data_IF_733682103628
#
_entry.id   IF_733682103628
#
_cell.length_a   1.000
_cell.length_b   1.000
_cell.length_c   1.000
_cell.angle_alpha   90.00
_cell.angle_beta   90.00
_cell.angle_gamma   90.00
#
_symmetry.space_group_name_H-M   'P 1'
#
loop_
_entity.id
_entity.type
_entity.pdbx_description
1 polymer ?
#
# COMPACT_ATOMS: atom_id res chain seq x y z
N UNK A 1 18.07 21.24 -7.69
CA UNK A 1 16.39 20.53 -8.15
C UNK A 1 16.70 19.06 -7.90
N UNK A 2 16.01 18.63 -6.55
CA UNK A 2 15.23 17.43 -6.17
C UNK A 2 15.35 16.87 -6.86
N UNK A 3 15.28 15.02 -7.22
CA UNK A 3 14.62 14.71 -7.69
C UNK A 3 12.97 14.23 -7.61
N UNK A 4 12.14 14.32 -8.23
CA UNK A 4 10.60 14.15 -8.13
C UNK A 4 10.10 13.30 -6.89
N UNK A 5 10.81 11.74 -6.80
CA UNK A 5 10.21 11.11 -5.91
C UNK A 5 10.85 11.49 -4.35
N UNK A 6 12.24 11.82 -4.45
CA UNK A 6 12.63 12.79 -3.53
C UNK A 6 12.36 13.78 -2.92
N UNK A 7 11.54 14.29 -3.31
CA UNK A 7 10.41 15.91 -3.05
C UNK A 7 9.40 14.97 -2.52
N UNK A 8 9.02 13.75 -3.05
CA UNK A 8 7.44 13.37 -2.65
C UNK A 8 7.59 12.78 -1.26
N UNK A 9 8.66 12.14 -1.18
CA UNK A 9 9.27 11.69 -0.10
C UNK A 9 9.42 12.13 1.28
N UNK A 10 10.53 13.59 0.96
CA UNK A 10 9.86 14.59 1.79
C UNK A 10 8.89 15.03 2.15
N UNK A 11 8.34 15.45 1.20
CA UNK A 11 6.37 15.94 1.47
C UNK A 11 5.77 14.77 2.12
N UNK A 12 5.97 13.73 1.80
CA UNK A 12 5.18 12.52 2.60
C UNK A 12 5.48 12.43 4.25
N UNK A 13 6.65 12.91 4.70
CA UNK A 13 7.14 12.63 6.09
C UNK A 13 6.97 13.99 6.59
N UNK A 14 7.38 15.50 5.93
CA UNK A 14 6.29 16.53 6.58
C UNK A 14 4.87 17.14 6.71
N UNK A 15 3.98 16.08 5.82
CA UNK A 15 2.85 15.22 6.11
C UNK A 15 2.73 15.00 7.43
N UNK A 16 3.37 13.90 7.80
CA UNK A 16 3.32 12.86 8.49
C UNK A 16 3.12 13.59 9.75
N UNK A 17 4.28 14.67 10.12
CA UNK A 17 4.36 15.77 10.95
C UNK A 17 2.84 16.43 11.07
N UNK A 18 2.87 17.24 10.07
CA UNK A 18 1.79 18.18 10.19
C UNK A 18 0.33 17.81 10.54
N UNK A 19 -0.39 16.88 9.83
CA UNK A 19 -1.22 15.91 10.06
C UNK A 19 -1.41 15.16 11.78
N UNK A 20 -0.32 15.38 12.20
CA UNK A 20 -0.40 14.79 13.61
C UNK A 20 0.05 13.14 13.45
N UNK A 21 0.26 12.36 12.68
CA UNK A 21 0.02 10.91 12.52
C UNK A 21 1.70 10.56 13.30
N UNK A 22 2.64 11.54 12.43
CA UNK A 22 3.71 10.82 13.72
C UNK A 22 4.17 11.97 14.26
N UNK A 23 4.33 12.04 15.58
CA UNK A 23 3.99 12.82 16.86
C UNK A 23 5.14 12.10 17.84
N UNK A 24 5.60 13.06 18.96
CA UNK A 24 5.72 12.56 20.39
C UNK A 24 5.10 13.15 21.58
N UNK A 25 4.99 12.10 22.16
CA UNK A 25 4.35 12.40 23.64
C UNK A 25 5.48 13.39 24.47
N UNK A 26 4.97 13.89 25.30
CA UNK A 26 5.47 14.64 26.46
C UNK A 26 6.79 14.05 26.63
N UNK A 27 6.87 12.56 27.25
CA UNK A 27 7.67 11.40 27.76
C UNK A 27 8.77 11.01 26.32
N UNK A 28 8.09 11.58 25.53
CA UNK A 28 9.41 11.22 24.08
C UNK A 28 9.18 9.81 23.24
N UNK A 29 7.86 9.38 23.54
CA UNK A 29 7.11 8.33 22.74
C UNK A 29 7.16 8.50 21.62
N UNK A 30 7.31 8.13 20.39
CA UNK A 30 6.98 8.39 19.55
C UNK A 30 5.55 7.70 18.87
N UNK A 31 4.52 8.12 18.38
CA UNK A 31 3.03 7.45 17.68
C UNK A 31 3.25 6.18 16.98
N UNK A 32 4.14 5.99 16.24
CA UNK A 32 4.11 4.62 15.95
C UNK A 32 5.18 3.65 16.56
N UNK A 33 5.50 3.93 18.07
CA UNK A 33 5.88 3.30 18.96
C UNK A 33 5.00 2.41 19.33
N UNK A 34 5.70 1.09 19.98
CA UNK A 34 4.50 0.54 21.15
C UNK A 34 4.90 0.86 22.67
N UNK A 35 4.58 1.57 23.24
CA UNK A 35 4.63 1.80 24.76
C UNK A 35 5.19 0.57 25.71
N UNK A 36 5.03 -0.49 25.14
CA UNK A 36 5.55 -1.81 26.28
C UNK A 36 6.67 -1.71 25.64
N UNK A 37 7.28 -1.88 24.50
CA UNK A 37 8.46 -2.16 23.98
C UNK A 37 9.73 -1.24 24.00
N UNK A 38 10.67 -1.64 25.13
CA UNK A 38 12.03 -0.48 25.27
C UNK A 38 12.34 -0.43 23.78
N UNK A 39 12.69 -1.37 22.67
CA UNK A 39 13.23 -1.75 22.13
C UNK A 39 12.37 -0.97 20.61
N UNK A 40 11.28 -1.03 20.53
CA UNK A 40 10.07 -0.19 19.73
C UNK A 40 10.23 1.79 20.04
N UNK A 41 10.21 1.76 21.26
CA UNK A 41 10.59 3.13 21.57
C UNK A 41 11.87 4.05 21.51
N UNK A 42 13.17 2.76 21.66
CA UNK A 42 13.94 3.60 21.34
C UNK A 42 14.39 4.10 19.81
N UNK A 43 14.19 2.72 19.13
CA UNK A 43 14.16 2.45 17.53
C UNK A 43 13.62 3.75 16.48
N UNK A 44 11.65 3.88 17.01
CA UNK A 44 11.11 4.92 16.50
C UNK A 44 11.31 6.49 17.14
N UNK A 45 12.57 6.84 18.15
CA UNK A 45 12.52 7.48 18.56
C UNK A 45 13.66 8.56 17.88
N UNK A 46 14.87 7.37 17.64
CA UNK A 46 15.64 7.44 16.83
C UNK A 46 15.70 7.74 15.20
N UNK A 47 14.79 7.34 14.49
CA UNK A 47 13.79 7.75 13.31
C UNK A 47 13.68 8.83 13.15
N UNK A 48 12.87 9.24 14.50
CA UNK A 48 12.14 10.44 14.18
C UNK A 48 13.33 11.74 14.77
N UNK A 49 14.28 11.56 15.16
CA UNK A 49 15.82 11.90 15.67
C UNK A 49 16.37 12.33 14.27
N UNK A 50 16.49 11.23 13.42
CA UNK A 50 17.03 11.63 12.38
C UNK A 50 16.36 12.60 11.60
N UNK A 51 15.03 12.47 10.97
CA UNK A 51 14.10 13.32 10.42
C UNK A 51 14.07 14.45 10.85
N UNK A 52 13.98 15.17 12.35
CA UNK A 52 13.98 16.26 12.52
C UNK A 52 15.59 17.14 11.90
N UNK A 53 16.82 16.30 12.99
CA UNK A 53 17.96 16.28 12.76
C UNK A 53 18.57 17.06 11.53
N UNK A 54 18.56 16.31 10.59
CA UNK A 54 18.96 15.93 8.95
C UNK A 54 18.15 16.61 8.04
N UNK A 55 16.99 15.75 8.18
CA UNK A 55 16.12 16.56 7.05
C UNK A 55 15.18 17.79 7.81
N UNK A 56 15.27 18.20 9.29
CA UNK A 56 14.56 19.53 9.28
C UNK A 56 13.20 19.67 9.06
N UNK A 57 12.82 18.25 9.28
CA UNK A 57 11.54 18.18 9.76
C UNK A 57 10.91 19.05 11.00
N UNK A 58 9.77 19.64 11.12
CA UNK A 58 9.21 19.95 12.35
C UNK A 58 8.39 18.52 13.19
N UNK A 59 8.85 18.39 14.30
CA UNK A 59 7.92 17.22 15.26
C UNK A 59 6.84 17.72 16.12
N UNK A 60 5.84 17.16 16.35
CA UNK A 60 4.71 18.26 17.09
C UNK A 60 5.09 17.09 18.46
N UNK A 61 4.30 17.62 19.35
CA UNK A 61 4.58 17.26 20.84
C UNK A 61 2.60 17.16 21.02
N UNK A 62 2.63 15.82 21.10
CA UNK A 62 1.18 15.38 20.91
C UNK A 62 0.69 14.02 21.80
N UNK A 63 0.12 14.12 23.10
CA UNK A 63 -0.03 12.78 24.19
C UNK A 63 -1.57 11.85 23.86
N UNK A 64 -2.18 11.90 23.05
CA UNK A 64 -3.03 10.62 22.15
C UNK A 64 -3.88 11.09 21.11
N UNK A 65 -3.14 9.95 20.61
CA UNK A 65 -4.21 10.19 19.58
C UNK A 65 -4.95 9.11 19.18
N UNK A 66 -5.95 8.41 18.58
CA UNK A 66 -6.80 7.31 18.97
C UNK A 66 -6.40 6.58 17.43
N UNK A 67 -5.79 5.35 17.77
CA UNK A 67 -4.87 4.16 16.73
C UNK A 67 -5.59 3.93 14.97
N UNK A 68 -7.22 4.41 15.04
CA UNK A 68 -8.13 4.55 14.21
C UNK A 68 -7.74 4.92 13.17
N UNK A 69 -7.55 6.69 13.87
CA UNK A 69 -7.41 8.38 13.05
C UNK A 69 -5.79 8.13 12.63
N UNK A 70 -5.27 7.64 13.28
CA UNK A 70 -3.54 7.33 12.60
C UNK A 70 -3.76 6.54 11.58
N UNK A 71 -4.08 5.21 11.49
CA UNK A 71 -4.18 4.48 10.41
C UNK A 71 -5.19 4.91 8.89
N UNK A 72 -6.60 5.60 9.21
CA UNK A 72 -6.57 6.58 8.22
C UNK A 72 -5.82 7.19 7.78
N UNK A 73 -5.69 8.44 8.55
CA UNK A 73 -4.65 9.31 8.22
C UNK A 73 -3.37 8.60 7.55
N UNK A 74 -2.87 7.51 8.06
CA UNK A 74 -1.49 6.91 6.91
C UNK A 74 -2.37 6.78 5.71
N UNK A 75 -3.24 6.06 5.70
CA UNK A 75 -3.55 5.49 4.28
C UNK A 75 -3.79 6.59 3.61
N UNK A 76 -4.41 7.44 3.85
CA UNK A 76 -4.68 8.72 2.97
C UNK A 76 -3.08 9.63 2.64
N UNK A 77 -2.35 9.48 3.40
CA UNK A 77 -0.96 10.32 3.14
C UNK A 77 -0.09 9.47 2.09
N UNK A 78 -0.67 7.67 2.51
CA UNK A 78 0.25 7.01 1.19
C UNK A 78 -0.75 6.94 -0.21
N UNK A 79 -1.78 7.55 -0.22
CA UNK A 79 -2.44 7.21 -1.49
C UNK A 79 -1.86 9.05 -2.06
N UNK A 80 -2.02 10.34 -1.59
CA UNK A 80 -0.99 11.05 -1.28
C UNK A 80 0.20 11.30 -2.27
N UNK A 81 1.26 9.95 -1.80
CA UNK A 81 2.69 9.80 -1.92
C UNK A 81 2.43 9.17 -3.47
N UNK A 82 1.28 8.65 -3.53
CA UNK A 82 1.22 7.90 -4.73
C UNK A 82 0.91 8.40 -6.17
N UNK A 83 -0.18 9.31 -5.56
CA UNK A 83 -0.78 10.58 -6.47
C UNK A 83 0.37 11.68 -6.92
N UNK A 84 1.19 11.95 -6.41
CA UNK A 84 2.49 12.68 -6.77
C UNK A 84 3.75 12.05 -7.44
N UNK A 85 3.47 10.98 -7.63
CA UNK A 85 4.87 9.59 -7.82
C UNK A 85 4.08 9.24 -9.14
N UNK A 86 3.51 8.29 -9.08
CA UNK A 86 3.40 7.43 -10.33
C UNK A 86 2.59 7.91 -11.47
N UNK A 87 2.29 8.94 -11.41
CA UNK A 87 1.69 9.55 -12.50
C UNK A 87 2.53 10.03 -13.15
N UNK A 88 3.30 10.10 -12.98
CA UNK A 88 4.69 10.75 -13.81
C UNK A 88 5.42 9.94 -14.29
N UNK A 89 5.03 8.66 -14.31
CA UNK A 89 5.95 7.49 -15.15
C UNK A 89 5.22 7.04 -15.73
N UNK A 90 4.99 7.80 -16.81
CA UNK A 90 3.84 7.57 -18.39
C UNK A 90 4.78 7.35 -19.13
N UNK A 91 5.94 7.40 -19.31
CA UNK A 91 7.37 6.76 -19.96
C UNK A 91 7.62 5.39 -19.99
N UNK A 92 7.59 4.68 -18.83
CA UNK A 92 7.67 3.74 -18.28
C UNK A 92 6.63 3.14 -18.11
N UNK A 93 5.20 3.58 -17.88
CA UNK A 93 4.15 2.86 -17.61
C UNK A 93 2.75 4.03 -18.31
N UNK A 94 2.25 4.04 -19.33
CA UNK A 94 1.73 4.55 -19.75
C UNK A 94 0.44 4.06 -20.13
N UNK A 95 -0.87 5.48 -19.09
CA UNK A 95 -2.30 5.10 -18.54
C UNK A 95 -2.59 5.85 -18.23
N UNK A 96 -3.96 5.64 -18.49
CA UNK A 96 -5.00 6.80 -17.20
C UNK A 96 -5.09 5.90 -16.59
N UNK A 97 -4.80 6.25 -15.49
CA UNK A 97 -4.36 6.05 -13.90
C UNK A 97 -5.07 6.81 -12.83
N UNK A 98 -5.87 5.98 -12.15
CA UNK A 98 -6.57 6.77 -10.76
C UNK A 98 -6.39 6.09 -9.53
N UNK A 99 -6.10 6.53 -8.43
CA UNK A 99 -5.65 6.59 -7.62
C UNK A 99 -6.49 6.57 -6.03
N UNK A 100 -6.74 5.85 -5.37
CA UNK A 100 -8.10 6.45 -4.55
C UNK A 100 -7.70 5.28 -3.18
N UNK A 101 -8.06 6.09 -1.96
CA UNK A 101 -8.33 5.51 -1.05
C UNK A 101 -10.04 4.42 -1.17
N UNK A 102 -9.68 3.07 -0.64
CA UNK A 102 -11.38 2.75 -0.07
C UNK A 102 -11.76 2.50 1.41
N UNK A 103 -11.76 3.77 2.05
CA UNK A 103 -11.82 3.60 3.19
C UNK A 103 -13.50 2.38 3.36
N UNK A 104 -13.69 2.37 4.67
CA UNK A 104 -15.60 1.81 5.09
C UNK A 104 -16.56 2.43 4.14
N UNK A 105 -16.48 3.62 4.22
CA UNK A 105 -17.25 4.34 3.29
C UNK A 105 -17.82 4.43 1.85
N UNK A 106 -16.26 4.00 1.21
CA UNK A 106 -16.64 4.48 -0.41
C UNK A 106 -17.16 3.86 -1.13
N UNK A 107 -18.05 4.04 -2.28
CA UNK A 107 -18.50 3.35 -3.28
C UNK A 107 -18.20 2.30 -3.83
N UNK A 108 -16.79 2.40 -4.03
CA UNK A 108 -16.02 1.39 -4.89
C UNK A 108 -16.04 0.19 -4.16
N UNK A 109 -16.08 -1.15 -5.14
CA UNK A 109 -15.76 -2.41 -4.39
C UNK A 109 -15.02 -3.00 -5.09
N UNK A 110 -13.97 -3.84 -4.86
CA UNK A 110 -13.50 -4.89 -5.37
C UNK A 110 -13.57 -5.37 -6.97
N UNK A 111 -14.94 -5.83 -6.94
CA UNK A 111 -15.88 -5.89 -7.79
C UNK A 111 -16.23 -5.03 -8.90
N UNK A 112 -15.82 -4.13 -8.73
CA UNK A 112 -16.25 -2.69 -9.73
C UNK A 112 -14.70 -2.50 -10.86
N UNK A 113 -13.85 -3.60 -10.66
CA UNK A 113 -12.95 -3.70 -11.32
C UNK A 113 -13.24 -5.26 -12.63
N UNK A 114 -12.39 -5.33 -13.42
CA UNK A 114 -12.81 -6.54 -14.16
C UNK A 114 -12.38 -7.67 -13.71
N UNK A 115 -11.03 -7.95 -13.14
CA UNK A 115 -10.84 -9.05 -12.69
C UNK A 115 -11.32 -9.86 -11.64
N UNK A 116 -12.62 -8.85 -10.99
CA UNK A 116 -12.95 -9.15 -9.49
C UNK A 116 -14.44 -9.32 -10.28
N UNK A 117 -15.07 -8.72 -11.33
CA UNK A 117 -16.29 -8.20 -11.72
C UNK A 117 -17.68 -9.23 -11.28
N UNK A 118 -17.18 -10.76 -11.06
CA UNK A 118 -18.08 -11.71 -11.06
C UNK A 118 -18.42 -12.11 -9.61
N UNK A 119 -17.51 -11.38 -8.41
CA UNK A 119 -17.89 -11.46 -6.89
C UNK A 119 -19.06 -10.69 -6.95
N UNK A 120 -19.72 -9.60 -7.67
CA UNK A 120 -20.75 -8.87 -7.67
C UNK A 120 -22.16 -10.17 -7.51
N UNK A 121 -21.48 -11.07 -8.98
CA UNK A 121 -23.00 -12.05 -9.13
C UNK A 121 -22.85 -13.09 -8.19
N UNK A 122 -21.21 -13.58 -7.29
CA UNK A 122 -22.04 -14.07 -6.71
C UNK A 122 -21.83 -13.99 -5.21
N UNK A 123 -22.04 -12.16 -4.98
CA UNK A 123 -23.00 -11.70 -3.93
C UNK A 123 -24.21 -12.01 -3.77
N UNK A 124 -24.28 -11.71 -4.66
CA UNK A 124 -26.10 -11.55 -5.18
C UNK A 124 -26.73 -12.64 -5.14
N UNK A 125 -26.26 -13.91 -5.31
CA UNK A 125 -26.46 -15.40 -5.00
C UNK A 125 -26.33 -15.84 -3.91
N UNK A 126 -25.42 -15.74 -3.31
CA UNK A 126 -25.14 -15.98 -1.27
C UNK A 126 -26.53 -15.47 -0.71
N UNK A 127 -26.93 -14.48 -1.16
CA UNK A 127 -26.91 -13.46 -0.08
C UNK A 127 -29.12 -13.95 0.05
N UNK A 128 -29.30 -14.74 -1.36
CA UNK A 128 -30.66 -15.65 -1.56
C UNK A 128 -30.20 -16.93 -0.83
N UNK A 129 -29.28 -17.39 -0.81
CA UNK A 129 -29.08 -18.87 -0.41
C UNK A 129 -28.00 -19.57 0.84
N UNK A 130 -28.20 -19.33 2.06
CA UNK A 130 -27.96 -19.14 3.26
C UNK A 130 -27.01 -20.84 3.18
N UNK A 131 -27.36 -21.95 2.40
CA UNK A 131 -26.35 -22.92 1.85
C UNK A 131 -25.01 -22.65 0.95
N UNK A 132 -25.36 -21.77 0.54
CA UNK A 132 -24.15 -21.23 -0.54
C UNK A 132 -23.18 -20.14 0.05
N UNK A 133 -23.69 -19.65 0.93
CA UNK A 133 -23.43 -18.56 1.82
C UNK A 133 -22.32 -18.95 2.70
N UNK A 134 -22.83 -20.38 3.28
CA UNK A 134 -21.76 -21.37 4.63
C UNK A 134 -20.99 -21.81 3.63
N UNK A 135 -21.17 -22.36 2.35
CA UNK A 135 -20.06 -22.79 1.82
C UNK A 135 -19.18 -22.40 1.37
N UNK A 136 -19.42 -21.07 0.61
CA UNK A 136 -18.44 -19.66 -0.37
C UNK A 136 -17.53 -19.02 0.57
N UNK A 137 -18.39 -18.41 1.93
CA UNK A 137 -18.20 -17.44 2.63
C UNK A 137 -18.31 -15.91 2.55
N UNK A 138 -17.66 -15.31 3.29
CA UNK A 138 -18.20 -14.03 2.83
C UNK A 138 -16.97 -12.89 2.69
N UNK A 139 -15.48 -13.83 2.66
CA UNK A 139 -14.63 -13.28 2.80
C UNK A 139 -13.67 -12.48 1.37
N UNK A 140 -14.43 -12.69 0.14
CA UNK A 140 -14.25 -12.26 -1.16
C UNK A 140 -14.06 -10.40 -1.06
N UNK A 141 -15.18 -9.92 -0.44
CA UNK A 141 -15.44 -8.51 0.02
C UNK A 141 -14.24 -7.50 0.36
N UNK A 142 -13.31 -7.98 1.36
CA UNK A 142 -12.40 -7.23 1.94
C UNK A 142 -11.67 -6.18 0.66
N UNK A 143 -12.10 -5.24 1.39
CA UNK A 143 -11.12 -3.83 0.16
C UNK A 143 -10.00 -3.65 0.57
N UNK A 144 -9.25 -3.23 -0.18
CA UNK A 144 -7.62 -3.00 0.01
C UNK A 144 -7.88 -1.47 0.36
N UNK A 145 -6.99 -0.87 1.21
CA UNK A 145 -6.63 0.47 1.64
C UNK A 145 -6.87 1.21 0.49
N UNK A 146 -5.81 1.51 0.09
CA UNK A 146 -5.75 2.35 -1.54
C UNK A 146 -5.56 1.22 -3.17
N UNK A 147 -5.88 1.49 -3.88
CA UNK A 147 -5.92 1.28 -5.20
C UNK A 147 -5.63 1.83 -6.01
N UNK A 148 -4.61 1.54 -7.17
CA UNK A 148 -4.43 1.82 -8.27
C UNK A 148 -5.21 1.20 -9.44
N UNK A 149 -5.26 1.87 -10.43
CA UNK A 149 -6.52 1.12 -11.09
C UNK A 149 -6.06 1.68 -12.13
N UNK A 150 -6.31 1.28 -13.97
CA UNK A 150 -6.23 1.78 -15.02
C UNK A 150 -7.69 1.86 -15.94
N UNK A 151 -8.20 3.04 -16.41
CA UNK A 151 -9.62 3.18 -17.45
C UNK A 151 -9.19 2.68 -18.32
N UNK A 152 -9.97 2.06 -19.16
CA UNK A 152 -9.92 1.99 -20.23
C UNK A 152 -10.02 2.78 -21.28
N UNK A 153 -9.90 2.07 -22.59
CA UNK A 153 -8.94 3.08 -23.90
C UNK A 153 -10.25 3.22 -24.99
N UNK A 154 -10.42 4.30 -25.50
CA UNK A 154 -11.06 4.57 -26.57
C UNK A 154 -10.24 4.05 -27.73
N UNK A 155 -10.90 3.33 -28.63
CA UNK A 155 -10.40 2.76 -30.09
C UNK A 155 -9.32 3.63 -30.42
N UNK A 156 -10.10 5.56 -30.60
CA UNK A 156 -9.24 6.39 -30.82
C UNK A 156 -8.19 6.91 -30.22
N UNK A 157 -7.66 6.17 -28.95
CA UNK A 157 -6.20 6.30 -28.35
C UNK A 157 -5.64 5.43 -28.61
N UNK A 158 -6.26 4.11 -28.56
CA UNK A 158 -5.03 2.55 -28.98
C UNK A 158 -4.65 3.11 -30.45
N UNK A 159 -5.56 3.54 -31.65
CA UNK A 159 -5.42 3.89 -32.98
C UNK A 159 -4.77 4.92 -32.81
N UNK A 160 -4.03 5.89 -31.73
CA UNK A 160 -3.47 7.09 -32.25
C UNK A 160 -1.93 7.54 -33.38
N UNK A 161 -1.30 6.79 -32.94
CA UNK A 161 0.16 6.24 -33.86
C UNK A 161 0.05 5.52 -34.69
N UNK A 162 -0.78 4.33 -34.76
CA UNK A 162 -1.01 3.35 -35.86
C UNK A 162 -2.56 3.06 -35.56
N UNK A 163 -2.91 2.59 -36.49
CA UNK A 163 -3.90 1.82 -36.80
C UNK A 163 -3.98 0.24 -36.27
N UNK A 164 -4.18 -0.60 -35.01
CA UNK A 164 -4.43 -1.46 -34.29
C UNK A 164 -5.49 -2.31 -34.16
N UNK A 165 -6.81 -1.48 -34.01
CA UNK A 165 -8.08 -2.33 -33.94
C UNK A 165 -9.01 -1.45 -34.36
N UNK A 166 -9.77 -2.37 -35.31
CA UNK A 166 -11.21 -1.99 -36.07
C UNK A 166 -12.42 -2.29 -35.26
N UNK A 167 -13.35 -2.43 -35.77
CA UNK A 167 -14.76 -2.85 -35.18
C UNK A 167 -15.29 -4.75 -35.75
N UNK A 168 -13.92 -5.41 -35.96
CA UNK A 168 -14.53 -6.75 -35.83
C UNK A 168 -12.92 -7.71 -35.30
N UNK A 169 -12.45 -7.07 -34.78
CA UNK A 169 -10.79 -7.43 -33.89
C UNK A 169 -11.44 -7.21 -32.35
N UNK A 170 -10.16 -7.91 -31.74
CA UNK A 170 -10.13 -7.03 -30.00
C UNK A 170 -11.18 -7.10 -29.45
N UNK A 171 -12.62 -7.97 -29.59
CA UNK A 171 -14.07 -7.91 -29.24
C UNK A 171 -14.31 -8.27 -28.15
N UNK A 172 -12.95 -8.90 -27.27
CA UNK A 172 -13.11 -9.32 -25.71
C UNK A 172 -11.66 -8.85 -24.78
N UNK A 173 -11.20 -7.56 -25.67
CA UNK A 173 -9.67 -7.32 -24.98
C UNK A 173 -10.45 -6.22 -23.80
N UNK A 174 -9.93 -6.69 -22.43
CA UNK A 174 -10.14 -6.04 -21.09
C UNK A 174 -10.12 -4.01 -21.26
N UNK A 175 -9.26 -3.85 -21.89
CA UNK A 175 -8.77 -2.53 -21.84
C UNK A 175 -9.73 -1.52 -22.89
N UNK A 176 -10.05 -2.22 -23.84
CA UNK A 176 -11.08 -1.28 -24.97
C UNK A 176 -12.23 -1.43 -24.32
N UNK A 177 -12.44 0.01 -24.27
CA UNK A 177 -13.84 0.43 -23.42
C UNK A 177 -14.84 0.49 -24.60
N UNK A 178 -15.09 0.16 -25.70
CA UNK A 178 -16.00 -0.73 -27.04
C UNK A 178 -16.44 -1.80 -26.54
N UNK A 179 -15.81 -2.51 -25.93
CA UNK A 179 -16.06 -4.12 -25.77
C UNK A 179 -17.06 -4.39 -24.68
N UNK A 180 -17.58 -2.70 -23.85
CA UNK A 180 -18.15 -2.97 -22.63
C UNK A 180 -17.03 -3.83 -21.39
N UNK A 181 -17.19 -3.47 -20.52
CA UNK A 181 -16.42 -4.02 -19.25
C UNK A 181 -16.03 -2.04 -17.89
N UNK A 182 -14.74 -3.09 -16.85
CA UNK A 182 -15.18 -2.00 -16.06
C UNK A 182 -13.37 -1.76 -15.72
N UNK A 183 -12.92 -0.93 -15.45
CA UNK A 183 -11.17 -0.23 -14.93
C UNK A 183 -10.78 -1.93 -14.50
N UNK A 184 -9.44 -1.96 -14.83
CA UNK A 184 -8.39 -2.79 -14.57
C UNK A 184 -7.63 -2.40 -13.13
N UNK A 185 -7.76 -3.19 -11.97
CA UNK A 185 -7.13 -3.11 -10.89
C UNK A 185 -5.44 -3.20 -10.92
N UNK A 186 -4.73 -2.53 -11.14
CA UNK A 186 -3.42 -2.40 -11.21
C UNK A 186 -2.20 -2.51 -9.81
N UNK A 187 -2.79 -2.01 -8.84
CA UNK A 187 -2.26 -2.69 -7.44
C UNK A 187 -3.63 -2.08 -6.47
N UNK A 188 -3.20 -2.94 -5.31
CA UNK A 188 -3.55 -2.82 -4.08
C UNK A 188 -2.55 -3.00 -2.80
N UNK A 189 -2.80 -1.67 -2.35
CA UNK A 189 -1.47 -1.29 -1.50
C UNK A 189 -2.46 -1.28 -0.24
N UNK A 190 -1.71 -1.61 1.16
CA UNK A 190 -2.60 -2.26 2.27
C UNK A 190 -1.24 -0.96 2.81
N UNK A 191 -1.87 -0.12 3.77
CA UNK A 191 -1.21 0.88 4.63
C UNK A 191 -1.53 0.36 6.20
N UNK A 192 -0.04 0.09 7.06
CA UNK A 192 -0.23 -0.16 8.41
C UNK A 192 0.63 0.61 8.69
N UNK A 193 -0.07 1.49 9.81
CA UNK A 193 0.80 2.73 10.36
C UNK A 193 1.75 2.10 11.66
N UNK A 194 0.79 0.74 12.48
CA UNK A 194 1.63 0.29 13.31
C UNK A 194 1.33 -1.25 13.10
N UNK A 195 1.90 -2.42 13.73
CA UNK A 195 1.74 -3.69 13.22
C UNK A 195 1.89 -4.42 14.70
N UNK A 196 1.01 -5.72 14.40
CA UNK A 196 0.53 -7.15 15.55
C UNK A 196 0.97 -7.55 14.77
N UNK A 197 1.30 -8.84 15.45
CA UNK A 197 1.34 -10.41 14.71
C UNK A 197 0.15 -10.71 14.39
N UNK A 198 -0.75 -10.31 14.84
CA UNK A 198 -2.64 -10.82 14.51
C UNK A 198 -2.83 -10.08 13.03
N UNK A 199 -2.19 -8.72 13.15
CA UNK A 199 -2.68 -7.98 11.97
C UNK A 199 -2.11 -8.37 10.92
N UNK A 200 -0.59 -8.73 10.98
CA UNK A 200 -0.15 -9.00 9.35
C UNK A 200 -0.61 -10.12 9.06
N UNK A 201 -1.68 -11.41 9.32
CA UNK A 201 -2.57 -11.97 8.84
C UNK A 201 -3.94 -11.53 8.04
N UNK A 202 -4.43 -10.38 8.29
CA UNK A 202 -5.57 -9.82 7.93
C UNK A 202 -4.82 -9.57 6.20
N UNK A 203 -3.61 -8.97 6.16
CA UNK A 203 -3.55 -8.64 5.00
C UNK A 203 -3.18 -9.37 4.03
N UNK A 204 -2.35 -10.99 4.87
CA UNK A 204 -2.25 -11.97 3.73
C UNK A 204 -3.64 -12.30 3.42
N UNK A 205 -4.74 -12.76 4.25
CA UNK A 205 -6.07 -13.21 3.64
C UNK A 205 -6.45 -12.73 2.84
N UNK A 206 -6.43 -11.08 3.38
CA UNK A 206 -6.99 -9.93 1.93
C UNK A 206 -6.30 -10.14 0.77
N UNK A 207 -4.75 -10.47 0.54
CA UNK A 207 -3.84 -10.77 -0.62
C UNK A 207 -4.41 -12.44 -1.01
N UNK A 208 -4.27 -13.06 -0.54
CA UNK A 208 -4.86 -14.29 -0.77
C UNK A 208 -6.36 -14.24 -1.35
N UNK A 209 -7.11 -13.79 -1.22
CA UNK A 209 -8.59 -13.43 -1.68
C UNK A 209 -8.60 -12.76 -3.05
N UNK A 210 -7.10 -11.77 -3.30
CA UNK A 210 -7.11 -10.90 -4.77
C UNK A 210 -6.45 -12.05 -5.93
N UNK A 211 -5.65 -12.94 -5.40
CA UNK A 211 -5.14 -14.42 -5.42
C UNK A 211 -6.08 -15.12 -6.27
N UNK A 212 -6.90 -15.63 -5.40
CA UNK A 212 -7.51 -16.88 -5.69
C UNK A 212 -8.60 -16.12 -6.64
N UNK A 213 -9.04 -14.91 -6.35
CA UNK A 213 -10.30 -14.44 -7.03
C UNK A 213 -10.74 -14.18 -8.57
N UNK A 214 -9.07 -13.96 -9.15
CA UNK A 214 -8.82 -13.05 -10.11
C UNK A 214 -9.20 -13.71 -11.65
N UNK A 215 -9.45 -13.36 -12.66
CA UNK A 215 -9.78 -13.41 -14.17
C UNK A 215 -9.01 -12.30 -15.20
N UNK A 216 -7.86 -12.84 -15.21
CA UNK A 216 -6.86 -11.77 -15.60
C UNK A 216 -5.61 -12.05 -14.82
N UNK A 217 -4.68 -11.13 -15.20
CA UNK A 217 -3.42 -10.25 -14.70
C UNK A 217 -3.74 -10.20 -13.24
N UNK A 218 -3.20 -10.76 -12.05
CA UNK A 218 -2.88 -10.18 -10.77
C UNK A 218 -2.62 -8.50 -10.63
N UNK A 219 -3.04 -7.88 -9.75
CA UNK A 219 -2.98 -6.80 -9.08
C UNK A 219 -1.48 -6.87 -8.23
N UNK A 220 -0.74 -5.71 -8.38
CA UNK A 220 0.40 -5.75 -7.32
C UNK A 220 -0.27 -5.51 -6.08
N UNK A 221 0.10 -6.36 -5.33
CA UNK A 221 -0.39 -6.59 -4.22
C UNK A 221 1.31 -6.18 -2.96
N UNK A 222 0.71 -5.16 -2.21
CA UNK A 222 1.97 -3.89 -1.50
C UNK A 222 1.34 -4.07 -0.60
N UNK A 223 2.32 -3.79 1.09
CA UNK A 223 2.02 -3.33 1.90
C UNK A 223 2.68 -2.31 2.29
N UNK A 224 2.96 -0.67 2.73
CA UNK A 224 3.24 0.24 3.14
C UNK A 224 3.31 0.28 4.76
N UNK A 225 3.90 0.53 5.67
CA UNK A 225 4.23 0.33 6.97
C UNK A 225 5.21 1.62 7.93
N UNK A 226 4.89 1.83 8.91
CA UNK A 226 5.81 2.79 9.60
C UNK A 226 6.11 1.63 11.34
N UNK A 227 6.06 0.52 11.05
CA UNK A 227 6.64 -0.28 12.32
C UNK A 227 7.64 0.12 12.26
N UNK A 228 8.24 0.40 13.14
CA UNK A 228 9.79 0.82 13.99
C UNK A 228 10.44 -0.93 14.31
N UNK A 229 9.87 -1.51 14.28
CA UNK A 229 10.34 -3.41 15.38
C UNK A 229 10.87 -4.23 13.88
N UNK A 230 12.17 -4.67 13.75
CA UNK A 230 12.29 -5.65 12.46
C UNK A 230 11.76 -6.96 12.74
N UNK A 231 11.44 -7.43 13.89
CA UNK A 231 10.30 -8.70 13.81
C UNK A 231 9.09 -8.48 13.21
N UNK A 232 8.60 -7.36 13.91
CA UNK A 232 6.96 -7.36 13.11
C UNK A 232 7.07 -7.49 12.10
N UNK A 233 8.19 -6.17 11.49
CA UNK A 233 8.24 -6.23 9.98
C UNK A 233 8.18 -7.44 9.44
N UNK A 234 9.28 -8.48 9.73
CA UNK A 234 9.33 -10.17 9.25
C UNK A 234 7.74 -10.53 9.50
N UNK A 235 7.02 -10.71 10.46
CA UNK A 235 6.12 -11.12 10.39
C UNK A 235 5.19 -11.10 9.27
N UNK A 236 5.32 -10.22 8.54
CA UNK A 236 4.40 -10.20 7.13
C UNK A 236 5.51 -10.38 6.16
N UNK A 237 6.51 -9.71 6.53
CA UNK A 237 7.51 -9.78 4.99
C UNK A 237 8.22 -10.65 4.50
N UNK A 238 8.51 -11.91 5.43
CA UNK A 238 9.12 -12.78 5.06
C UNK A 238 7.50 -14.15 5.08
N UNK A 239 8.13 -14.86 3.97
CA UNK A 239 7.81 -15.74 3.00
C UNK A 239 7.15 -15.23 1.53
N UNK A 240 6.90 -16.16 0.60
CA UNK A 240 6.84 -15.86 -0.76
C UNK A 240 5.06 -15.86 -0.94
N UNK A 241 4.88 -15.19 -2.12
CA UNK A 241 3.47 -15.44 -2.63
C UNK A 241 2.48 -15.17 -2.58
N UNK A 242 2.12 -14.52 -1.47
CA UNK A 242 0.82 -13.33 -1.08
C UNK A 242 1.24 -12.02 -1.14
N UNK A 243 2.87 -11.56 -0.79
CA UNK A 243 2.48 -9.91 -0.79
C UNK A 243 4.19 -10.08 -1.82
N UNK A 244 3.85 -8.93 -2.12
CA UNK A 244 4.48 -9.04 -3.49
C UNK A 244 6.17 -8.03 -2.66
N UNK A 245 5.80 -7.09 -1.76
CA UNK A 245 6.88 -6.68 -1.64
C UNK A 245 6.61 -5.82 0.11
N UNK A 246 7.06 -5.36 0.84
CA UNK A 246 6.90 -4.38 1.99
C UNK A 246 7.59 -3.47 1.82
N UNK A 247 6.97 -2.01 1.84
CA UNK A 247 7.21 -0.87 1.52
C UNK A 247 7.58 0.16 3.26
N UNK A 248 8.58 0.59 3.67
CA UNK A 248 8.63 1.16 5.21
C UNK A 248 8.85 2.49 4.88
N UNK A 249 8.14 3.44 5.40
CA UNK A 249 7.56 4.82 5.50
C UNK A 249 9.33 5.81 4.89
N UNK A 250 10.19 5.12 5.71
CA UNK A 250 11.30 5.55 6.31
C UNK A 250 12.81 4.55 6.61
N UNK A 251 12.49 3.98 5.23
CA UNK A 251 14.03 2.84 5.35
C UNK A 251 15.49 3.16 5.47
N UNK A 252 16.00 4.11 5.42
CA UNK A 252 16.95 4.51 5.07
C UNK A 252 17.34 4.89 6.83
N UNK A 253 16.55 5.79 7.16
CA UNK A 253 16.32 6.26 8.98
C UNK A 253 16.51 5.05 9.59
N UNK A 254 15.40 3.93 9.55
CA UNK A 254 15.24 2.81 10.54
C UNK A 254 16.28 2.07 9.79
N UNK A 255 16.86 1.37 9.01
CA UNK A 255 18.40 1.26 8.85
C UNK A 255 19.51 1.40 10.21
N UNK A 256 19.94 2.88 9.80
CA UNK A 256 20.80 3.50 10.94
C UNK A 256 19.95 3.17 12.30
N UNK A 257 18.46 3.51 12.93
CA UNK A 257 18.28 3.63 13.85
C UNK A 257 18.71 2.12 14.53
N UNK A 258 18.58 1.04 13.56
CA UNK A 258 18.15 -0.32 14.30
C UNK A 258 19.92 -0.60 14.01
N UNK A 259 20.60 -0.02 13.73
CA UNK A 259 22.09 -0.11 14.09
C UNK A 259 22.49 -0.18 15.15
N UNK A 260 22.19 1.22 15.44
CA UNK A 260 22.62 2.14 16.22
C UNK A 260 22.27 1.84 17.86
N UNK A 261 21.10 1.51 18.09
CA UNK A 261 19.54 1.44 19.30
C UNK A 261 19.26 0.23 19.00
N UNK A 262 19.26 -0.53 17.74
CA UNK A 262 18.81 -2.15 18.22
C UNK A 262 19.68 -3.37 18.57
N UNK A 263 18.74 -4.18 18.91
CA UNK A 263 19.36 -5.40 19.12
C UNK A 263 20.43 -6.18 17.97
N UNK A 264 21.44 -7.18 17.91
CA UNK A 264 21.86 -7.70 17.26
C UNK A 264 21.08 -8.46 15.92
N UNK A 265 19.81 -9.01 17.15
CA UNK A 265 18.74 -9.89 16.04
C UNK A 265 18.33 -9.37 15.27
N UNK A 266 18.09 -8.10 15.65
CA UNK A 266 17.41 -6.95 15.20
C UNK A 266 17.95 -6.33 14.00
N UNK A 267 19.40 -6.23 14.13
CA UNK A 267 20.25 -5.78 12.94
C UNK A 267 19.74 -7.08 11.38
N UNK A 268 20.49 -8.05 12.49
CA UNK A 268 20.41 -9.36 11.33
C UNK A 268 18.95 -9.51 10.87
N UNK A 269 18.22 -9.34 11.34
CA UNK A 269 16.51 -9.56 10.65
C UNK A 269 16.19 -8.80 9.75
N UNK A 270 16.47 -7.28 9.98
CA UNK A 270 16.61 -5.77 8.86
C UNK A 270 17.09 -6.29 8.09
N UNK A 271 18.47 -6.55 7.75
CA UNK A 271 19.26 -6.80 6.63
C UNK A 271 18.71 -8.03 5.87
N UNK A 272 18.40 -8.79 6.47
CA UNK A 272 17.66 -10.30 5.66
C UNK A 272 16.57 -10.07 4.77
N UNK A 273 15.99 -9.19 5.16
CA UNK A 273 14.51 -8.79 4.93
C UNK A 273 14.75 -7.60 3.87
N UNK A 274 15.97 -6.98 3.94
CA UNK A 274 16.31 -5.71 2.67
C UNK A 274 17.14 -6.63 1.61
N UNK A 275 18.17 -7.46 2.16
CA UNK A 275 18.98 -8.31 0.84
C UNK A 275 17.77 -9.40 0.17
N UNK A 276 17.21 -9.88 0.59
CA UNK A 276 15.88 -10.65 0.75
C UNK A 276 15.03 -9.74 -0.31
N UNK A 277 14.97 -8.63 -0.49
CA UNK A 277 13.88 -7.85 -1.53
C UNK A 277 12.50 -8.08 -0.78
N UNK A 278 12.22 -8.14 0.47
CA UNK A 278 11.13 -8.09 0.82
C UNK A 278 11.21 -7.02 1.92
N UNK A 279 11.50 -6.03 2.01
CA UNK A 279 11.45 -4.76 2.79
C UNK A 279 12.11 -3.61 1.94
N UNK A 280 11.41 -2.33 0.86
CA UNK A 280 12.27 -1.59 0.52
C UNK A 280 11.42 -0.37 0.85
N UNK A 281 12.26 1.07 0.57
CA UNK A 281 11.98 2.05 1.07
C UNK A 281 10.49 2.38 0.00
N UNK A 282 9.57 3.80 0.93
CA UNK A 282 8.75 3.98 0.30
C UNK A 282 8.76 4.75 -1.33
N UNK A 283 9.98 5.06 -0.89
CA UNK A 283 10.70 6.09 -2.84
C UNK A 283 10.96 4.82 -3.93
N UNK A 284 10.73 3.38 -3.44
CA UNK A 284 10.85 2.63 -4.42
C UNK A 284 9.44 2.40 -4.96
N UNK A 285 8.62 2.24 -4.35
CA UNK A 285 7.22 1.93 -4.64
C UNK A 285 6.65 2.18 -5.89
N UNK A 286 6.80 3.29 -6.20
CA UNK A 286 6.30 4.26 -7.41
C UNK A 286 6.89 3.57 -8.57
N UNK A 287 7.99 3.10 -8.87
CA UNK A 287 9.32 2.44 -9.75
C UNK A 287 8.45 0.73 -10.11
N UNK A 288 8.48 0.35 -8.71
CA UNK A 288 8.06 -0.69 -8.52
C UNK A 288 6.73 -1.28 -9.37
N UNK A 289 5.85 -0.27 -9.13
CA UNK A 289 4.11 -0.10 -9.56
C UNK A 289 4.46 0.13 -11.22
N UNK A 290 5.35 0.51 -12.12
CA UNK A 290 5.61 1.19 -12.83
C UNK A 290 5.70 -0.80 -14.37
N UNK A 291 6.16 -1.46 -13.50
CA UNK A 291 7.05 -2.75 -14.23
C UNK A 291 5.91 -3.54 -15.27
#
# INVERSE_FOLDING_TARGET
MNALIANARFHFHERLFETNTLTLTNAGVVSNADTSSRGSKAIAKKIVEILVDEHHHTANIVDKISGQTLGKQFELLTMEFLQETFPYLQNLRPGQWSILQLGNNNRLKTSDFEQYEHLAYLSALTAENAQLAAALGNDYLVAPDVVIYRNLCEDEEINREQYIVDDNTGKMADIRKANGGKPLLHASVSAKFTMRSDRAQNSRTEALNLIRNRKGHLPHIVVVTAEPMPNRLASLALGTGDIDCVYHFALYELIRAVKEVGSEDAIETLETLVQGKRLKDISDLSLDLAV
#
